data_IF_959971414942
#
_entry.id   IF_959971414942
#
_cell.length_a   1.000
_cell.length_b   1.000
_cell.length_c   1.000
_cell.angle_alpha   90.00
_cell.angle_beta   90.00
_cell.angle_gamma   90.00
#
_symmetry.space_group_name_H-M   'P 1'
#
loop_
_entity.id
_entity.type
_entity.pdbx_description
1 polymer ?
#
# COMPACT_ATOMS: atom_id res chain seq x y z
N UNK A 1 -6.22 8.81 16.37
CA UNK A 1 -5.37 7.50 15.84
C UNK A 1 -5.48 7.64 14.59
N UNK A 2 -3.93 7.51 13.60
CA UNK A 2 -3.65 7.38 12.42
C UNK A 2 -3.66 6.66 12.26
N UNK A 3 -3.88 6.20 10.92
CA UNK A 3 -3.43 4.63 10.62
C UNK A 3 -2.51 4.70 9.29
N UNK A 4 -1.72 4.15 9.29
CA UNK A 4 -0.78 4.03 8.01
C UNK A 4 -0.63 2.93 7.67
N UNK A 5 -0.43 2.58 5.70
CA UNK A 5 -0.32 1.51 5.41
C UNK A 5 0.90 1.46 5.05
N UNK A 6 1.66 0.09 5.30
CA UNK A 6 2.66 -0.56 5.26
C UNK A 6 2.68 -1.57 4.42
N UNK A 7 4.19 -2.02 3.65
CA UNK A 7 4.26 -2.82 2.90
C UNK A 7 4.97 -4.15 3.24
N UNK A 8 4.33 -5.37 3.03
CA UNK A 8 4.61 -6.46 3.49
C UNK A 8 5.37 -7.20 2.56
N UNK A 9 6.66 -7.83 2.47
CA UNK A 9 7.25 -8.43 1.54
C UNK A 9 7.14 -10.18 2.14
N UNK A 10 6.71 -10.92 1.09
CA UNK A 10 6.79 -12.71 1.33
C UNK A 10 8.30 -12.94 1.39
N UNK A 11 9.32 -12.33 1.64
CA UNK A 11 10.83 -12.78 2.10
C UNK A 11 11.19 -12.05 2.98
N UNK A 12 10.94 -12.50 3.92
CA UNK A 12 11.43 -12.21 5.44
C UNK A 12 12.82 -11.61 5.30
N UNK A 13 14.26 -11.47 4.20
CA UNK A 13 15.43 -10.77 4.30
C UNK A 13 15.27 -10.36 2.93
N UNK A 14 15.03 -9.62 2.23
CA UNK A 14 14.93 -9.05 1.48
C UNK A 14 15.85 -8.18 0.64
N UNK A 15 16.56 -7.59 1.73
CA UNK A 15 18.11 -7.16 2.09
C UNK A 15 17.92 -5.69 1.55
N UNK A 16 16.96 -4.68 1.75
CA UNK A 16 16.17 -3.46 1.60
C UNK A 16 15.45 -3.26 2.83
N UNK A 17 15.39 -2.40 2.89
CA UNK A 17 14.42 -1.78 3.84
C UNK A 17 12.97 -1.39 3.38
N UNK A 18 11.93 -2.45 3.75
CA UNK A 18 10.39 -1.85 3.12
C UNK A 18 9.72 -1.22 4.26
N UNK A 19 10.36 -0.15 4.58
CA UNK A 19 9.64 1.18 5.33
C UNK A 19 9.60 2.08 4.20
N UNK A 20 8.20 2.65 4.60
CA UNK A 20 7.50 4.12 3.92
C UNK A 20 7.00 5.08 5.01
N UNK A 21 7.73 6.19 4.45
CA UNK A 21 6.83 7.11 5.76
C UNK A 21 5.66 7.02 5.52
N UNK A 22 5.10 7.35 4.59
CA UNK A 22 3.34 7.82 4.20
C UNK A 22 2.60 8.36 4.58
N UNK A 23 3.37 9.46 5.68
CA UNK A 23 2.59 10.47 6.18
C UNK A 23 1.73 11.32 5.65
N UNK A 24 1.92 11.91 4.76
CA UNK A 24 1.10 12.71 3.83
C UNK A 24 -0.21 11.47 3.10
N UNK A 25 0.15 10.48 2.40
CA UNK A 25 -0.82 9.95 2.07
C UNK A 25 -1.90 9.29 2.75
N UNK A 26 -1.35 9.06 4.01
CA UNK A 26 -2.30 8.93 5.27
C UNK A 26 -3.33 9.91 5.74
N UNK A 27 -2.82 11.05 5.36
CA UNK A 27 -3.54 12.86 5.88
C UNK A 27 -4.82 13.00 4.61
N UNK A 28 -4.16 12.00 3.48
CA UNK A 28 -4.80 12.20 1.94
C UNK A 28 -5.71 11.11 1.40
N UNK A 29 -6.30 9.63 2.35
CA UNK A 29 -6.23 8.82 1.75
C UNK A 29 -7.68 8.43 0.82
N UNK A 30 -8.81 9.75 1.66
CA UNK A 30 -10.35 10.00 0.93
C UNK A 30 -10.13 10.57 -0.13
N UNK A 31 -9.23 11.30 -0.37
CA UNK A 31 -8.99 11.80 -1.71
C UNK A 31 -8.02 11.09 -2.76
N UNK A 32 -6.98 10.22 -2.40
CA UNK A 32 -6.44 9.29 -3.08
C UNK A 32 -7.32 8.49 -3.50
N UNK A 33 -8.07 7.85 -2.66
CA UNK A 33 -9.42 7.08 -2.92
C UNK A 33 -10.45 7.43 -4.28
N UNK A 34 -10.28 8.58 -4.20
CA UNK A 34 -11.41 9.09 -4.79
C UNK A 34 -10.74 9.45 -6.34
N UNK A 35 -9.52 9.55 -6.28
CA UNK A 35 -8.45 9.48 -7.72
C UNK A 35 -8.65 7.77 -7.94
N UNK A 36 -8.45 6.95 -7.04
CA UNK A 36 -8.42 5.59 -7.62
C UNK A 36 -9.87 5.12 -8.09
N UNK A 37 -11.24 5.99 -7.64
CA UNK A 37 -12.18 5.06 -8.36
C UNK A 37 -12.63 6.01 -9.93
N UNK A 38 -12.05 7.19 -9.98
CA UNK A 38 -11.90 8.39 -10.96
C UNK A 38 -11.07 7.92 -12.21
N UNK A 39 -9.89 7.28 -12.17
CA UNK A 39 -9.30 6.51 -12.68
C UNK A 39 -9.98 4.72 -13.22
N UNK A 40 -10.57 4.18 -12.00
CA UNK A 40 -11.03 2.59 -12.07
C UNK A 40 -9.87 1.71 -12.38
N UNK A 41 -9.20 1.98 -11.18
CA UNK A 41 -7.77 1.48 -10.29
C UNK A 41 -8.56 0.92 -9.40
N UNK A 42 -7.74 0.27 -9.16
CA UNK A 42 -7.55 -0.08 -7.04
C UNK A 42 -7.23 0.72 -6.25
N UNK A 43 -7.76 0.34 -5.02
CA UNK A 43 -7.66 1.18 -3.96
C UNK A 43 -6.59 0.46 -3.13
N UNK A 44 -5.53 1.56 -2.43
CA UNK A 44 -4.74 0.86 -1.34
C UNK A 44 -5.60 -0.01 -0.63
N UNK A 45 -6.80 -0.22 -0.23
CA UNK A 45 -7.16 -1.33 1.04
C UNK A 45 -8.02 -2.78 0.09
N UNK A 46 -7.59 -1.97 -1.48
CA UNK A 46 -7.93 -3.50 -2.28
C UNK A 46 -6.63 -3.83 -1.93
N UNK A 47 -5.47 -3.86 -1.69
CA UNK A 47 -4.24 -4.65 -1.65
C UNK A 47 -3.97 -4.78 -0.08
N UNK A 48 -4.69 -4.47 0.84
CA UNK A 48 -4.72 -4.67 2.05
C UNK A 48 -5.26 -5.99 2.44
N UNK A 49 -4.43 -6.73 2.96
CA UNK A 49 -4.32 -8.05 3.76
C UNK A 49 -4.04 -8.60 4.65
N UNK A 50 -4.71 -8.57 5.67
CA UNK A 50 -4.46 -9.19 7.17
C UNK A 50 -4.08 -10.80 7.37
N UNK A 51 -3.36 -10.80 7.87
CA UNK A 51 -2.99 -12.25 8.78
C UNK A 51 -4.64 -12.91 9.80
N UNK A 52 -3.86 -13.75 9.76
CA UNK A 52 -5.25 -14.43 11.11
C UNK A 52 -4.58 -14.11 11.80
N UNK A 53 -3.40 -13.94 12.97
CA UNK A 53 -2.32 -13.60 13.76
C UNK A 53 -3.13 -12.01 14.08
N UNK A 54 -2.64 -11.18 12.73
CA UNK A 54 -3.02 -9.99 12.59
C UNK A 54 -4.45 -9.24 13.24
N UNK A 55 -5.56 -10.16 12.50
CA UNK A 55 -6.97 -9.53 13.02
C UNK A 55 -6.63 -10.34 14.54
N UNK A 56 -6.79 -11.77 15.21
CA UNK A 56 -6.63 -11.82 16.10
C UNK A 56 -6.07 -10.36 17.47
N UNK A 57 -4.89 -10.08 16.73
CA UNK A 57 -4.03 -9.53 18.02
C UNK A 57 -4.64 -7.77 17.94
N UNK A 58 -5.68 -7.54 16.94
CA UNK A 58 -6.38 -6.84 16.91
C UNK A 58 -8.31 -6.55 17.80
N UNK A 59 -8.00 -7.65 17.15
CA UNK A 59 -10.08 -8.13 18.54
C UNK A 59 -9.12 -8.75 19.68
N UNK A 60 -8.25 -8.89 20.06
CA UNK A 60 -7.98 -9.71 20.93
C UNK A 60 -8.51 -10.97 21.59
N UNK A 61 -8.96 -11.39 20.20
CA UNK A 61 -9.44 -12.99 20.73
C UNK A 61 -9.05 -13.61 18.96
N UNK A 62 -8.90 -14.95 19.45
CA UNK A 62 -8.20 -16.14 18.06
C UNK A 62 -9.40 -16.09 17.11
N UNK A 63 -9.55 -15.65 15.82
CA UNK A 63 -10.18 -15.60 14.80
C UNK A 63 -10.03 -16.41 13.84
N UNK A 64 -10.56 -17.84 13.34
CA UNK A 64 -10.38 -18.22 12.29
C UNK A 64 -10.63 -17.79 11.12
N UNK A 65 -10.23 -17.61 10.11
CA UNK A 65 -10.32 -17.52 8.64
C UNK A 65 -10.81 -18.01 7.81
N UNK A 66 -11.99 -17.89 7.03
CA UNK A 66 -12.41 -19.17 6.17
C UNK A 66 -11.66 -19.89 5.32
N UNK A 67 -11.37 -20.86 4.83
CA UNK A 67 -10.62 -21.00 3.76
C UNK A 67 -10.39 -20.41 2.35
N UNK A 68 -9.35 -19.46 2.32
CA UNK A 68 -9.35 -18.50 1.15
C UNK A 68 -9.12 -16.80 1.59
N UNK A 69 -10.12 -17.09 2.56
CA UNK A 69 -9.86 -15.53 2.76
C UNK A 69 -8.53 -15.02 3.44
N UNK A 70 -7.34 -15.38 3.65
CA UNK A 70 -5.65 -15.62 4.02
C UNK A 70 -5.41 -14.17 3.47
N UNK A 71 -3.87 -14.29 3.86
CA UNK A 71 -2.87 -13.07 3.53
C UNK A 71 -2.67 -13.35 1.76
N UNK A 72 -3.09 -12.41 1.01
CA UNK A 72 -3.01 -12.49 -0.29
C UNK A 72 -1.51 -11.23 -1.26
N UNK A 73 -0.85 -12.07 -1.75
CA UNK A 73 0.17 -12.00 -2.18
C UNK A 73 -0.43 -11.54 -3.48
N UNK A 74 0.34 -10.14 -3.71
CA UNK A 74 0.30 -8.77 -5.13
C UNK A 74 1.68 -9.46 -5.66
N UNK A 75 1.80 -8.87 -7.10
CA UNK A 75 3.10 -8.83 -7.89
C UNK A 75 3.41 -7.48 -7.69
N UNK A 76 4.91 -7.24 -7.59
CA UNK A 76 5.38 -5.97 -7.28
C UNK A 76 5.30 -5.11 -8.95
N UNK A 77 4.87 -6.06 -9.90
CA UNK A 77 4.65 -5.08 -10.87
C UNK A 77 2.95 -4.55 -10.74
N UNK A 78 2.44 -4.82 -10.21
CA UNK A 78 0.92 -4.85 -9.66
C UNK A 78 0.87 -3.50 -9.10
N UNK A 79 1.87 -3.20 -7.80
CA UNK A 79 2.62 -2.11 -6.91
C UNK A 79 2.88 -0.78 -7.77
N UNK A 80 3.81 -0.95 -8.91
CA UNK A 80 4.61 -0.49 -9.88
C UNK A 80 3.51 0.27 -10.77
N UNK A 81 2.26 -0.58 -11.20
CA UNK A 81 1.37 -0.01 -12.11
C UNK A 81 0.41 0.66 -11.36
N UNK A 82 -0.11 0.72 -9.93
CA UNK A 82 -0.55 1.37 -9.17
C UNK A 82 -0.01 2.63 -8.87
N UNK A 83 1.26 2.66 -8.39
CA UNK A 83 1.65 4.19 -7.73
C UNK A 83 1.97 4.81 -8.73
N UNK A 84 2.48 3.88 -10.47
CA UNK A 84 2.81 4.51 -11.38
C UNK A 84 1.26 5.79 -11.92
N UNK A 85 0.30 4.94 -12.01
CA UNK A 85 -0.95 5.69 -12.55
C UNK A 85 -1.25 6.64 -11.15
N UNK A 86 -1.19 6.72 -9.86
CA UNK A 86 -1.49 7.90 -9.10
C UNK A 86 -0.21 9.00 -9.21
N UNK A 87 0.60 8.70 -9.43
CA UNK A 87 1.96 9.90 -9.24
C UNK A 87 2.01 10.49 -10.85
N UNK A 88 1.26 10.14 -11.91
CA UNK A 88 1.01 10.63 -13.31
C UNK A 88 -0.34 11.32 -13.24
N UNK A 89 -1.17 11.04 -12.43
CA UNK A 89 -2.38 11.49 -12.27
C UNK A 89 -2.28 12.79 -11.57
N UNK A 90 -1.58 13.06 -10.41
CA UNK A 90 -1.29 13.76 -9.59
C UNK A 90 -0.64 15.15 -9.83
N UNK A 91 0.28 14.95 -10.76
CA UNK A 91 1.14 15.36 -11.30
C UNK A 91 0.54 16.43 -12.68
N UNK A 92 -0.35 15.52 -13.37
CA UNK A 92 -1.13 16.32 -14.22
C UNK A 92 -2.40 16.87 -13.45
N UNK A 93 -2.82 16.98 -12.27
CA UNK A 93 -3.54 17.27 -11.72
C UNK A 93 -3.38 17.56 -9.72
N UNK A 94 -2.22 18.34 -10.10
CA UNK A 94 -1.81 18.90 -8.19
C UNK A 94 -2.75 19.44 -7.43
N UNK A 95 -4.28 19.97 -8.01
CA UNK A 95 -4.84 20.63 -6.79
C UNK A 95 -6.14 19.30 -6.45
N UNK A 96 -5.56 18.01 -6.92
CA UNK A 96 -6.34 16.71 -6.65
C UNK A 96 -6.11 16.24 -5.16
N UNK A 97 -5.27 17.10 -5.03
CA UNK A 97 -4.20 16.62 -3.19
C UNK A 97 -4.18 17.94 -2.76
N UNK A 98 -4.28 17.96 -1.07
CA UNK A 98 -3.39 19.14 -0.31
C UNK A 98 -1.74 19.62 -0.61
N UNK A 99 -1.55 18.73 -0.55
CA UNK A 99 -0.09 18.63 -0.67
C UNK A 99 0.90 17.67 -1.70
N UNK A 100 0.57 18.19 -3.14
CA UNK A 100 1.12 17.28 -4.15
C UNK A 100 2.18 16.70 -3.90
N UNK A 101 3.73 17.95 -3.78
CA UNK A 101 4.79 17.58 -3.70
C UNK A 101 5.15 16.13 -2.83
N UNK A 102 4.60 16.58 -0.83
CA UNK A 102 4.63 15.45 -0.45
C UNK A 102 4.07 14.02 -0.67
N UNK A 103 2.91 14.13 -1.00
CA UNK A 103 2.08 12.98 -1.45
C UNK A 103 2.62 12.15 -2.44
N UNK A 104 3.74 13.16 -3.55
CA UNK A 104 4.31 12.40 -4.77
C UNK A 104 5.55 11.63 -4.18
N UNK A 105 6.35 12.49 -3.29
CA UNK A 105 7.44 11.76 -2.13
C UNK A 105 7.44 10.45 -1.65
N UNK A 106 5.83 10.62 -0.76
CA UNK A 106 5.72 8.96 -0.07
C UNK A 106 5.27 8.50 -1.61
N UNK A 107 4.70 8.49 -2.16
CA UNK A 107 4.51 7.31 -3.90
C UNK A 107 6.07 6.99 -4.61
N UNK A 108 7.17 7.61 -4.09
CA UNK A 108 8.15 7.31 -4.82
C UNK A 108 8.87 6.40 -4.16
N UNK A 109 8.65 6.78 -2.67
CA UNK A 109 9.28 5.66 -1.52
C UNK A 109 8.62 3.86 -2.03
N UNK A 110 7.03 4.32 -2.37
CA UNK A 110 6.41 2.77 -2.60
C UNK A 110 6.71 2.27 -4.06
N UNK A 111 7.10 3.36 -4.66
CA UNK A 111 7.53 2.73 -6.27
C UNK A 111 8.83 2.31 -6.17
N UNK A 112 9.54 2.77 -5.21
CA UNK A 112 11.36 2.34 -5.16
C UNK A 112 11.28 0.61 -4.13
N UNK A 113 10.40 0.93 -3.51
CA UNK A 113 10.32 -0.58 -3.00
C UNK A 113 9.68 -1.42 -3.58
N UNK A 114 8.76 -1.15 -4.63
CA UNK A 114 7.82 -2.05 -5.43
C UNK A 114 9.43 -2.70 -6.77
N UNK A 115 10.28 -1.74 -6.80
CA UNK A 115 10.82 -1.75 -7.77
C UNK A 115 12.06 -2.72 -7.67
N UNK A 116 12.47 -2.30 -5.98
CA UNK A 116 13.57 -3.45 -5.74
C UNK A 116 12.95 -5.00 -5.28
N UNK A 117 11.61 -4.93 -4.74
CA UNK A 117 10.96 -5.66 -5.05
C UNK A 117 10.47 -7.23 -6.28
N UNK A 118 10.65 -6.24 -6.74
CA UNK A 118 10.44 -6.57 -8.55
C UNK A 118 11.81 -7.20 -9.17
N UNK A 119 12.80 -6.52 -8.73
CA UNK A 119 14.66 -7.21 -8.96
C UNK A 119 14.52 -8.70 -8.04
N UNK A 120 14.12 -9.01 -6.87
CA UNK A 120 14.05 -10.00 -5.97
C UNK A 120 12.97 -11.33 -6.62
N UNK A 121 11.84 -10.53 -7.11
CA UNK A 121 10.85 -11.50 -7.79
C UNK A 121 9.97 -11.62 -6.46
N UNK A 122 10.17 -10.87 -5.16
CA UNK A 122 9.01 -10.58 -4.31
C UNK A 122 7.46 -10.38 -4.50
N UNK A 123 6.82 -10.46 -3.76
CA UNK A 123 5.49 -10.42 -3.83
C UNK A 123 5.16 -9.58 -2.34
N UNK A 124 4.37 -8.62 -2.84
CA UNK A 124 3.76 -7.70 -1.53
C UNK A 124 2.56 -7.72 -1.52
N UNK A 125 2.13 -7.65 -0.18
CA UNK A 125 0.86 -6.54 0.00
C UNK A 125 0.91 -5.36 1.44
N UNK A 126 -0.42 -4.91 1.53
CA UNK A 126 -0.41 -3.30 2.61
C UNK A 126 -1.31 -4.29 3.61
N UNK A 127 -0.17 -3.57 4.92
CA UNK A 127 -1.19 -3.93 6.00
C UNK A 127 -1.20 -2.84 6.68
N UNK A 128 -1.99 -2.39 8.17
CA UNK A 128 -2.16 -1.21 8.84
C UNK A 128 -1.30 -1.15 9.93
N UNK A 129 -0.85 0.04 10.19
CA UNK A 129 0.01 0.14 11.53
C UNK A 129 -0.86 1.05 12.09
N UNK A 130 -1.49 0.83 13.51
CA UNK A 130 -2.55 1.43 14.34
C UNK A 130 -2.28 1.71 15.94
#
# INVERSE_FOLDING_TARGET
MSVAYYVVLDNEEPGFDAFVNGKYLAKETAKLDAICNKLGIRKFDDFLTMSEDDISDMLGEEVELPEGEGERWFTADEGIAFVSALITHINDNPKDVKNPEGVLEDLAEYADIFEKANNIGAKWHLNLDI
#
